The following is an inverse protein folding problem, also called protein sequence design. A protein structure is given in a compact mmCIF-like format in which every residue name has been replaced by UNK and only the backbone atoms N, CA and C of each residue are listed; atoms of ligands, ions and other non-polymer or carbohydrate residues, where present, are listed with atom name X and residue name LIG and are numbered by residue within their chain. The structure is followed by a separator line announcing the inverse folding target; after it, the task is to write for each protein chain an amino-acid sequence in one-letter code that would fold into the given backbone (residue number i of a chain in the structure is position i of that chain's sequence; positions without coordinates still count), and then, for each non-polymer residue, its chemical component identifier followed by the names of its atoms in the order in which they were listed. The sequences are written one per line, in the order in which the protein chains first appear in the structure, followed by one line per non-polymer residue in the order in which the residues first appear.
data_IF_537245560382
#
_entry.id   IF_537245560382
#
_cell.length_a   1.000
_cell.length_b   1.000
_cell.length_c   1.000
_cell.angle_alpha   90.00
_cell.angle_beta   90.00
_cell.angle_gamma   90.00
#
_symmetry.space_group_name_H-M   'P 1'
#
loop_
_entity.id
_entity.type
_entity.pdbx_description
1 polymer ?
#
# COMPACT_ATOMS: atom_id res chain seq x y z
N UNK A 1 -22.48 -9.09 11.83
CA UNK A 1 -22.35 -8.27 10.27
C UNK A 1 -21.50 -8.60 9.49
N UNK A 2 -21.86 -8.76 8.39
CA UNK A 2 -20.70 -9.36 7.10
C UNK A 2 -20.43 -7.77 6.46
N UNK A 3 -19.18 -7.53 6.85
CA UNK A 3 -18.64 -6.06 6.12
C UNK A 3 -18.52 -6.22 4.97
N UNK A 4 -19.75 -5.51 3.90
CA UNK A 4 -19.42 -5.66 2.73
C UNK A 4 -18.03 -4.97 2.12
N UNK A 5 -18.15 -3.77 2.57
CA UNK A 5 -16.44 -3.36 2.38
C UNK A 5 -15.48 -4.37 2.19
N UNK A 6 -15.46 -5.44 2.51
CA UNK A 6 -14.05 -6.25 2.41
C UNK A 6 -14.32 -7.20 1.61
N UNK A 7 -15.31 -7.63 0.58
CA UNK A 7 -15.90 -8.22 -0.81
C UNK A 7 -16.17 -7.34 -1.82
N UNK A 8 -14.59 -7.74 -2.85
CA UNK A 8 -14.57 -7.53 -4.25
C UNK A 8 -16.44 -7.79 -4.67
N UNK A 9 -16.67 -8.77 -4.55
CA UNK A 9 -18.05 -9.60 -5.67
C UNK A 9 -18.96 -8.74 -5.32
N UNK A 10 -19.26 -8.01 -3.94
CA UNK A 10 -20.81 -7.20 -3.71
C UNK A 10 -20.89 -6.85 -4.19
N UNK A 11 -20.92 -6.21 -5.28
CA UNK A 11 -21.81 -5.75 -6.62
C UNK A 11 -22.23 -6.76 -7.40
N UNK A 12 -20.98 -7.74 -8.06
CA UNK A 12 -21.72 -8.74 -9.19
C UNK A 12 -22.49 -9.76 -8.35
N UNK A 13 -23.10 -9.48 -7.17
CA UNK A 13 -23.84 -10.49 -6.17
C UNK A 13 -24.77 -10.06 -6.09
N UNK A 14 -25.26 -8.21 -6.47
CA UNK A 14 -26.28 -7.70 -6.14
C UNK A 14 -27.60 -8.09 -6.59
N UNK A 15 -27.70 -8.69 -7.75
CA UNK A 15 -28.74 -9.34 -8.87
C UNK A 15 -29.07 -10.76 -7.38
N UNK A 16 -28.39 -11.29 -7.29
CA UNK A 16 -28.78 -12.66 -6.53
C UNK A 16 -28.93 -12.36 -4.91
N UNK A 17 -28.93 -11.13 -4.69
CA UNK A 17 -29.25 -10.63 -2.87
C UNK A 17 -30.58 -10.16 -3.44
N UNK A 18 -30.74 -9.38 -4.64
CA UNK A 18 -32.70 -9.22 -5.21
C UNK A 18 -33.48 -9.92 -5.07
N UNK A 19 -32.55 -11.48 -5.72
CA UNK A 19 -33.98 -12.18 -6.38
C UNK A 19 -33.80 -13.64 -4.80
N UNK A 20 -33.37 -13.03 -3.66
CA UNK A 20 -32.98 -13.86 -2.41
C UNK A 20 -32.52 -15.18 -2.54
N UNK A 21 -31.05 -15.21 -3.72
CA UNK A 21 -30.74 -16.10 -4.02
C UNK A 21 -29.40 -17.12 -3.16
N UNK A 22 -29.45 -17.16 -1.75
CA UNK A 22 -28.63 -16.80 -0.78
C UNK A 22 -27.63 -18.35 -0.63
N UNK A 23 -27.98 -19.27 -1.28
CA UNK A 23 -26.92 -20.36 -1.55
C UNK A 23 -26.05 -20.37 -2.17
N UNK A 24 -26.33 -19.19 -3.36
CA UNK A 24 -25.59 -19.05 -4.42
C UNK A 24 -24.29 -17.97 -4.04
N UNK A 25 -24.73 -17.28 -2.38
CA UNK A 25 -23.97 -16.19 -2.36
C UNK A 25 -23.08 -16.81 -1.95
N UNK A 26 -21.48 -16.43 -2.80
CA UNK A 26 -20.26 -17.11 -1.62
C UNK A 26 -19.34 -15.91 -1.91
N UNK A 27 -19.19 -14.83 -0.71
CA UNK A 27 -18.29 -13.57 -0.77
C UNK A 27 -16.59 -14.23 -1.06
N UNK A 28 -15.80 -13.25 -1.32
CA UNK A 28 -14.67 -13.48 -2.56
C UNK A 28 -14.07 -11.92 -1.03
N UNK A 29 -12.49 -12.93 -0.86
CA UNK A 29 -11.88 -12.00 -0.06
C UNK A 29 -10.76 -11.60 -1.12
N UNK A 30 -10.67 -10.02 -1.30
CA UNK A 30 -9.49 -9.23 -1.91
C UNK A 30 -8.08 -9.43 -1.15
N UNK A 31 -6.92 -9.96 -1.07
CA UNK A 31 -5.85 -9.47 -0.18
C UNK A 31 -4.97 -10.83 -0.35
N UNK A 32 -4.65 -11.60 0.64
CA UNK A 32 -3.60 -12.95 1.26
C UNK A 32 -3.89 -13.56 2.09
N UNK A 33 -4.23 -14.88 2.22
CA UNK A 33 -3.98 -15.86 3.28
C UNK A 33 -2.52 -16.15 2.48
N UNK A 34 -1.84 -16.79 4.02
CA UNK A 34 -0.47 -17.19 4.43
C UNK A 34 -1.11 -18.06 5.63
N UNK A 35 -0.39 -19.62 5.48
CA UNK A 35 -0.17 -20.05 6.99
C UNK A 35 1.07 -20.85 6.80
N UNK A 36 1.45 -21.19 8.34
CA UNK A 36 2.66 -22.11 8.79
C UNK A 36 2.55 -22.80 10.08
N UNK A 37 2.60 -23.95 9.90
CA UNK A 37 2.92 -24.84 11.21
C UNK A 37 3.95 -24.95 11.17
N UNK A 38 4.36 -24.55 12.74
CA UNK A 38 5.61 -24.95 13.13
C UNK A 38 5.79 -25.51 14.47
N UNK A 39 6.83 -26.12 15.63
CA UNK A 39 7.38 -26.37 16.40
C UNK A 39 7.73 -25.62 17.65
N UNK A 40 7.27 -25.07 18.61
CA UNK A 40 7.94 -23.78 19.35
C UNK A 40 7.72 -25.09 21.07
N UNK A 41 9.69 -25.68 20.78
CA UNK A 41 9.38 -26.39 22.00
C UNK A 41 8.83 -27.94 21.63
N UNK A 42 7.94 -28.15 22.57
CA UNK A 42 7.32 -29.76 22.15
C UNK A 42 5.78 -29.34 22.03
N UNK A 43 5.42 -28.27 21.58
CA UNK A 43 4.12 -27.53 21.32
C UNK A 43 4.31 -27.41 19.54
N UNK A 44 2.97 -27.88 18.85
CA UNK A 44 2.90 -27.26 17.94
C UNK A 44 2.01 -25.98 17.65
N UNK A 45 2.44 -25.02 16.68
CA UNK A 45 1.77 -23.86 16.74
C UNK A 45 1.82 -23.87 15.10
N UNK A 46 0.15 -23.49 15.19
CA UNK A 46 -0.18 -23.31 13.76
C UNK A 46 -0.68 -21.28 13.83
N UNK A 47 0.28 -20.69 12.44
CA UNK A 47 0.22 -19.12 12.57
C UNK A 47 -0.49 -18.73 11.42
N UNK A 48 -1.65 -18.42 11.05
CA UNK A 48 -2.60 -17.51 10.20
C UNK A 48 -2.63 -16.84 9.97
N UNK A 49 -1.88 -15.61 8.53
CA UNK A 49 -2.39 -14.24 8.43
C UNK A 49 -3.16 -14.33 7.14
N UNK A 50 -3.90 -13.42 7.42
CA UNK A 50 -5.32 -12.94 6.41
C UNK A 50 -5.08 -11.53 6.12
N UNK A 51 -4.68 -10.98 5.07
CA UNK A 51 -5.15 -9.51 4.93
C UNK A 51 -6.45 -9.50 4.19
N UNK A 52 -7.29 -8.76 4.29
CA UNK A 52 -8.78 -8.14 3.49
C UNK A 52 -8.49 -6.90 3.24
N UNK A 53 -8.38 -6.17 1.91
CA UNK A 53 -8.78 -5.37 1.22
C UNK A 53 -9.86 -4.63 1.18
N UNK A 54 -10.03 -3.54 1.46
CA UNK A 54 -10.93 -2.84 1.41
C UNK A 54 -11.41 -1.97 0.06
N UNK A 55 -12.86 -2.16 -0.39
CA UNK A 55 -13.17 -1.60 -1.86
C UNK A 55 -13.38 -0.73 -2.04
N UNK A 56 -14.08 -0.05 -1.12
CA UNK A 56 -14.54 1.28 -0.83
C UNK A 56 -13.82 2.11 -1.29
N UNK A 57 -12.31 2.35 -1.31
CA UNK A 57 -11.73 3.26 -1.88
C UNK A 57 -10.30 2.71 -2.69
N UNK A 58 -10.89 1.66 -3.06
CA UNK A 58 -10.03 0.58 -4.44
C UNK A 58 -9.41 1.58 -5.20
N UNK A 59 -7.81 1.51 -5.67
CA UNK A 59 -6.71 1.75 -6.84
C UNK A 59 -5.82 1.74 -6.58
N UNK A 60 -5.09 1.68 -7.73
CA UNK A 60 -3.38 2.13 -8.20
C UNK A 60 -2.43 3.13 -7.13
N UNK A 61 -1.40 2.76 -7.19
CA UNK A 61 -0.35 3.29 -6.46
C UNK A 61 -0.19 4.97 -6.79
N UNK A 62 -1.03 5.55 -7.77
CA UNK A 62 -0.88 6.83 -8.00
C UNK A 62 -1.82 7.93 -8.47
N UNK A 63 -2.62 6.84 -9.04
CA UNK A 63 -4.29 7.50 -9.08
C UNK A 63 -5.17 7.20 -7.81
N UNK A 64 -4.53 6.68 -6.41
CA UNK A 64 -5.68 6.79 -5.48
C UNK A 64 -4.91 6.74 -4.71
N UNK A 65 -4.81 7.99 -4.00
CA UNK A 65 -4.10 8.20 -2.77
C UNK A 65 -4.88 8.92 -1.56
N UNK A 66 -5.13 9.25 -0.67
CA UNK A 66 -5.65 9.54 0.68
C UNK A 66 -7.26 8.84 1.00
N UNK A 67 -7.93 9.83 1.15
CA UNK A 67 -9.35 9.66 1.70
C UNK A 67 -10.33 10.36 0.61
N UNK A 68 -11.31 9.64 0.56
CA UNK A 68 -12.10 10.52 -0.13
C UNK A 68 -12.97 11.46 1.07
N UNK A 69 -13.91 12.15 0.57
CA UNK A 69 -15.12 12.77 1.41
C UNK A 69 -15.79 11.95 2.52
N UNK A 70 -15.85 10.92 2.07
CA UNK A 70 -16.72 9.82 3.29
C UNK A 70 -15.57 9.57 4.35
N UNK A 71 -14.52 9.84 3.87
CA UNK A 71 -13.42 9.27 5.21
C UNK A 71 -13.11 7.55 4.36
N UNK A 72 -13.50 7.37 3.52
CA UNK A 72 -12.76 5.78 3.25
C UNK A 72 -11.18 6.33 2.92
N UNK A 73 -10.75 5.31 3.63
CA UNK A 73 -8.80 5.84 3.24
C UNK A 73 -8.59 4.54 1.39
N UNK A 74 -7.44 5.00 1.21
CA UNK A 74 -7.21 4.43 0.21
C UNK A 74 -6.37 3.41 0.40
N UNK A 75 -6.55 2.26 -0.53
CA UNK A 75 -5.78 1.05 0.10
C UNK A 75 -5.41 0.59 1.96
N UNK A 76 -6.87 0.89 2.32
CA UNK A 76 -6.98 0.38 3.09
C UNK A 76 -7.11 -1.63 3.54
N UNK A 77 -6.50 -1.87 4.11
CA UNK A 77 -6.08 -3.26 4.74
C UNK A 77 -6.34 -3.55 5.78
N UNK A 78 -7.24 -4.36 6.35
CA UNK A 78 -6.94 -5.70 7.48
C UNK A 78 -6.78 -6.45 7.52
N UNK A 79 -5.36 -6.84 8.20
CA UNK A 79 -4.76 -7.76 8.60
C UNK A 79 -4.62 -8.48 9.90
N UNK A 80 -5.02 -9.80 9.65
CA UNK A 80 -5.33 -10.63 11.02
C UNK A 80 -4.57 -12.10 11.17
N UNK A 81 -3.72 -11.71 12.46
CA UNK A 81 -3.20 -12.72 12.32
C UNK A 81 -3.36 -13.80 14.03
N UNK A 82 -4.16 -14.55 13.17
CA UNK A 82 -4.21 -16.30 14.37
C UNK A 82 -3.78 -17.06 14.55
N UNK A 83 -3.58 -17.50 16.09
CA UNK A 83 -2.64 -18.39 16.17
C UNK A 83 -3.65 -19.88 16.74
N UNK A 84 -3.18 -20.86 16.94
CA UNK A 84 -4.16 -22.01 16.98
C UNK A 84 -3.09 -22.78 17.77
N UNK A 85 -2.67 -23.48 18.72
CA UNK A 85 -1.96 -24.37 19.68
C UNK A 85 -3.03 -24.47 20.82
N UNK A 86 -2.42 -26.12 21.77
CA UNK A 86 -2.95 -26.26 22.81
C UNK A 86 -4.49 -26.23 22.97
N UNK A 87 -5.42 -26.50 21.73
CA UNK A 87 -6.84 -25.98 21.89
C UNK A 87 -7.19 -24.87 22.07
N UNK A 88 -6.61 -23.55 21.96
CA UNK A 88 -6.50 -22.44 22.27
C UNK A 88 -6.70 -21.95 20.77
N UNK A 89 -7.72 -20.53 20.63
CA UNK A 89 -7.31 -19.74 19.42
C UNK A 89 -7.47 -18.27 19.68
N UNK A 90 -5.78 -17.86 19.07
CA UNK A 90 -6.00 -16.28 19.64
C UNK A 90 -6.18 -15.67 18.28
N UNK A 91 -6.40 -14.51 18.23
CA UNK A 91 -6.73 -13.45 16.62
C UNK A 91 -6.32 -12.29 17.46
N UNK A 92 -5.53 -11.38 16.25
CA UNK A 92 -5.13 -10.23 16.64
C UNK A 92 -5.18 -9.41 15.46
N UNK A 93 -5.97 -8.34 15.19
CA UNK A 93 -6.26 -7.59 13.69
C UNK A 93 -5.60 -5.99 14.16
N UNK A 94 -5.12 -5.58 13.22
CA UNK A 94 -4.42 -4.53 13.03
C UNK A 94 -4.69 -4.26 11.42
N UNK A 95 -4.82 -2.94 11.38
CA UNK A 95 -5.29 -2.26 9.69
C UNK A 95 -4.20 -0.95 9.61
N UNK A 96 -4.04 -0.92 8.40
CA UNK A 96 -3.17 -0.12 7.52
C UNK A 96 -4.04 0.83 6.38
N UNK A 97 -3.89 2.25 5.83
CA UNK A 97 -3.96 2.72 4.52
C UNK A 97 -3.15 3.90 4.44
N UNK A 98 -3.75 4.74 3.24
CA UNK A 98 -3.62 6.09 2.96
C UNK A 98 -3.53 6.89 4.31
N UNK A 99 -2.93 8.16 4.60
CA UNK A 99 -3.79 9.11 5.42
C UNK A 99 -4.82 9.66 5.36
N UNK A 100 -5.94 9.69 5.54
CA UNK A 100 -6.96 9.72 5.93
C UNK A 100 -7.60 11.28 5.91
N UNK A 101 -6.89 11.92 4.89
CA UNK A 101 -7.30 13.55 3.90
C UNK A 101 -7.31 12.75 2.93
N UNK A 102 -7.65 14.59 2.11
CA UNK A 102 -8.04 14.67 0.41
C UNK A 102 -6.19 15.00 0.12
N UNK A 103 -5.43 14.17 -0.85
CA UNK A 103 -4.28 14.68 -1.14
C UNK A 103 -4.40 13.11 -2.29
N UNK A 104 -3.26 13.83 -3.27
CA UNK A 104 -2.96 13.09 -4.38
C UNK A 104 -1.53 12.91 -5.04
N UNK A 105 -0.99 11.96 -6.02
CA UNK A 105 -0.03 12.08 -6.14
C UNK A 105 0.29 11.78 -7.68
N UNK A 106 0.04 12.67 -8.63
CA UNK A 106 -0.64 12.10 -10.23
C UNK A 106 1.22 11.89 -10.65
N UNK A 107 0.89 10.96 -11.23
CA UNK A 107 2.30 10.38 -12.79
C UNK A 107 2.55 11.42 -13.61
N UNK A 108 3.24 11.77 -13.31
CA UNK A 108 4.05 12.94 -14.95
C UNK A 108 5.39 12.88 -15.67
N UNK A 109 5.47 11.50 -15.20
CA UNK A 109 6.82 10.88 -15.78
C UNK A 109 8.19 11.25 -14.79
N UNK A 110 7.91 12.19 -14.10
CA UNK A 110 9.01 12.28 -12.70
C UNK A 110 8.98 10.65 -11.95
N UNK A 111 10.65 10.47 -11.80
CA UNK A 111 10.75 9.01 -10.97
C UNK A 111 9.58 9.60 -9.29
N UNK A 112 9.53 10.35 -9.20
CA UNK A 112 8.68 10.69 -7.50
C UNK A 112 8.18 12.30 -7.78
N UNK A 113 6.71 12.35 -8.07
CA UNK A 113 6.30 13.28 -8.41
C UNK A 113 5.46 13.75 -7.03
N UNK A 114 5.36 15.24 -7.18
CA UNK A 114 4.67 16.13 -6.32
C UNK A 114 3.61 15.55 -5.36
N UNK A 115 3.34 15.72 -4.21
CA UNK A 115 1.95 16.09 -3.48
C UNK A 115 0.96 16.97 -3.01
N UNK A 116 -0.06 16.42 -3.48
CA UNK A 116 -0.85 17.66 -3.63
C UNK A 116 -2.11 17.70 -2.67
N UNK A 117 -2.17 18.90 -1.60
CA UNK A 117 -2.97 18.28 -0.84
C UNK A 117 -4.38 19.65 -0.89
N UNK A 118 -5.48 18.43 -1.32
CA UNK A 118 -6.44 18.88 -2.39
C UNK A 118 -7.89 19.29 -1.41
N UNK A 119 -8.59 20.43 -1.12
CA UNK A 119 -9.70 20.72 -0.22
C UNK A 119 -9.23 20.28 1.18
N UNK A 120 -8.10 21.54 1.49
CA UNK A 120 -7.14 21.14 2.77
C UNK A 120 -8.41 21.42 3.74
N UNK A 121 -9.19 22.27 3.49
CA UNK A 121 -9.90 22.75 5.02
C UNK A 121 -11.12 21.58 4.87
N UNK A 122 -11.41 20.78 4.25
CA UNK A 122 -12.66 19.08 4.64
C UNK A 122 -11.62 18.44 5.41
N UNK A 123 -10.34 18.10 5.44
CA UNK A 123 -9.31 17.81 6.16
C UNK A 123 -9.65 16.80 7.79
N UNK A 124 -9.77 17.79 8.45
CA UNK A 124 -10.97 17.60 9.90
C UNK A 124 -11.91 16.73 9.77
N UNK A 125 -12.82 16.87 8.91
CA UNK A 125 -13.99 16.18 9.26
C UNK A 125 -13.78 15.00 8.28
N UNK A 126 -13.21 15.19 7.51
CA UNK A 126 -13.07 13.59 6.63
C UNK A 126 -12.28 12.44 7.53
N UNK A 127 -11.10 13.41 9.04
CA UNK A 127 -10.56 12.22 9.60
C UNK A 127 -11.25 12.33 10.70
N UNK A 128 -12.36 12.63 11.08
CA UNK A 128 -13.58 12.70 11.94
C UNK A 128 -14.56 11.39 11.69
N UNK A 129 -15.01 11.90 10.56
CA UNK A 129 -15.81 10.33 9.95
C UNK A 129 -14.81 9.15 9.93
N UNK A 130 -13.74 9.58 9.09
CA UNK A 130 -12.55 7.88 9.41
C UNK A 130 -12.43 7.76 10.68
N UNK A 131 -11.79 7.91 11.78
CA UNK A 131 -11.74 7.28 12.90
C UNK A 131 -12.93 6.93 13.98
N UNK A 132 -13.95 7.57 13.37
CA UNK A 132 -15.31 7.03 13.97
C UNK A 132 -15.93 5.48 13.50
N UNK A 133 -15.31 5.44 12.51
CA UNK A 133 -15.93 4.70 11.48
C UNK A 133 -14.82 3.53 11.94
N UNK A 134 -13.55 3.48 12.36
CA UNK A 134 -12.58 2.80 13.11
C UNK A 134 -13.11 2.85 14.32
N UNK A 135 -13.36 3.52 15.01
CA UNK A 135 -13.55 3.58 16.42
C UNK A 135 -14.97 2.16 16.76
N UNK A 136 -15.95 2.58 15.74
CA UNK A 136 -16.80 1.72 15.91
C UNK A 136 -16.91 0.14 15.37
N UNK A 137 -16.14 -0.12 14.63
CA UNK A 137 -15.53 -1.41 14.66
C UNK A 137 -14.33 -2.16 15.05
N UNK A 138 -13.89 -1.20 15.61
CA UNK A 138 -12.47 -1.56 16.30
C UNK A 138 -12.12 -1.23 17.97
N UNK A 139 -13.07 -0.49 18.30
CA UNK A 139 -12.34 0.45 19.68
C UNK A 139 -11.98 1.48 19.62
N UNK A 140 -10.96 0.95 20.54
CA UNK A 140 -9.86 2.35 20.46
C UNK A 140 -8.94 2.50 19.47
N UNK A 141 -8.37 3.62 18.79
CA UNK A 141 -7.62 3.48 17.55
C UNK A 141 -5.86 3.96 18.22
N UNK A 142 -5.06 3.43 17.53
CA UNK A 142 -3.76 3.57 17.62
C UNK A 142 -3.20 4.41 16.73
N UNK A 143 -3.52 5.35 16.06
CA UNK A 143 -2.65 5.63 14.75
C UNK A 143 -1.05 6.10 14.65
N UNK A 144 -0.25 5.52 14.06
CA UNK A 144 1.38 5.01 13.94
C UNK A 144 1.57 5.86 12.53
N UNK A 145 2.09 6.97 12.07
CA UNK A 145 2.55 7.97 11.12
C UNK A 145 3.97 7.27 11.43
N UNK A 146 4.51 6.82 9.38
CA UNK A 146 5.62 6.85 9.72
C UNK A 146 6.49 7.09 8.45
N UNK A 147 6.09 8.61 8.48
CA UNK A 147 6.36 9.22 6.54
C UNK A 147 7.47 10.60 7.73
N UNK A 148 8.09 10.90 6.37
CA UNK A 148 9.09 11.39 7.04
C UNK A 148 9.10 13.25 7.35
N UNK A 149 10.05 13.66 8.24
CA UNK A 149 9.89 14.95 8.56
C UNK A 149 10.45 15.57 7.60
N UNK A 150 11.03 15.14 6.37
CA UNK A 150 11.25 16.64 5.41
C UNK A 150 10.79 16.42 4.25
N UNK A 151 10.89 17.53 3.60
CA UNK A 151 10.61 17.22 2.10
C UNK A 151 8.76 17.21 1.70
N UNK A 152 8.56 16.72 0.63
CA UNK A 152 6.77 16.65 0.80
C UNK A 152 6.43 15.76 1.63
N UNK A 153 6.76 14.97 2.06
CA UNK A 153 6.68 13.99 2.97
C UNK A 153 6.41 14.82 4.55
N UNK A 154 6.84 15.74 4.72
CA UNK A 154 6.90 16.51 6.02
C UNK A 154 5.35 17.50 5.84
N UNK A 155 5.37 17.93 4.86
CA UNK A 155 4.09 19.29 4.37
C UNK A 155 2.69 18.00 4.79
N UNK A 156 2.65 16.47 4.44
CA UNK A 156 1.62 15.74 4.78
C UNK A 156 1.62 15.59 6.27
N UNK A 157 2.46 15.11 6.41
CA UNK A 157 2.60 14.57 8.25
C UNK A 157 2.45 16.38 9.10
N UNK A 158 2.54 17.09 8.81
CA UNK A 158 2.62 18.30 9.41
C UNK A 158 0.77 18.69 9.25
N UNK A 159 -0.05 18.21 7.69
CA UNK A 159 -1.04 18.47 7.86
C UNK A 159 -1.95 17.34 8.77
N UNK A 160 -1.54 16.02 8.51
CA UNK A 160 -2.45 15.41 9.39
C UNK A 160 -2.15 15.09 10.70
N UNK A 161 -0.81 15.92 11.04
CA UNK A 161 -0.79 16.18 13.10
C UNK A 161 -1.78 16.92 13.11
N UNK A 162 -2.16 18.38 12.18
CA UNK A 162 -2.89 19.24 12.77
C UNK A 162 -4.44 18.92 12.49
N UNK A 163 -4.41 17.99 11.73
CA UNK A 163 -6.08 17.63 11.36
C UNK A 163 -6.53 16.63 12.38
N UNK A 164 -5.34 15.78 12.66
CA UNK A 164 -5.63 14.58 13.72
C UNK A 164 -6.25 15.48 15.58
N UNK A 165 -5.74 16.61 15.47
CA UNK A 165 -5.52 16.58 17.02
C UNK A 165 -6.62 17.17 17.93
N UNK A 166 -8.38 17.79 16.90
CA UNK A 166 -9.06 17.95 17.63
C UNK A 166 -9.63 16.90 18.16
N UNK A 167 -9.52 15.59 17.37
CA UNK A 167 -10.14 14.34 17.66
C UNK A 167 -9.58 13.00 18.64
N UNK A 168 -8.18 13.74 18.94
CA UNK A 168 -7.33 13.13 20.06
C UNK A 168 -8.24 12.79 21.36
N UNK A 169 -8.47 11.48 21.87
CA UNK A 169 -8.88 11.46 23.17
C UNK A 169 -8.39 10.00 23.67
N UNK A 170 -8.52 9.92 24.60
CA UNK A 170 -8.37 7.88 25.74
C UNK A 170 -8.38 7.38 24.47
N UNK A 171 -9.53 7.56 23.50
CA UNK A 171 -9.58 6.01 22.78
C UNK A 171 -8.98 6.56 21.44
N UNK A 172 -8.62 7.45 20.81
CA UNK A 172 -7.79 7.88 19.92
C UNK A 172 -6.07 8.71 19.86
N UNK A 173 -5.42 7.57 19.92
CA UNK A 173 -4.20 8.05 20.18
C UNK A 173 -3.68 8.60 18.73
N UNK A 174 -2.42 9.32 18.49
CA UNK A 174 -1.54 9.06 17.47
C UNK A 174 -0.36 9.27 17.91
N UNK A 175 0.77 9.09 17.15
CA UNK A 175 1.78 8.67 17.23
C UNK A 175 2.94 8.38 15.62
N UNK A 176 3.31 9.69 15.97
CA UNK A 176 4.73 9.83 14.29
C UNK A 176 6.21 9.39 14.91
N UNK A 177 6.42 8.44 13.65
CA UNK A 177 7.58 7.89 13.67
C UNK A 177 8.22 7.81 12.48
N UNK A 178 9.63 9.17 12.68
CA UNK A 178 10.16 8.95 11.48
C UNK A 178 10.95 8.14 10.85
N UNK A 179 10.29 6.75 10.00
CA UNK A 179 11.17 5.41 10.08
C UNK A 179 12.38 5.79 8.86
N UNK A 180 12.12 6.45 8.82
CA UNK A 180 13.69 7.14 7.80
C UNK A 180 14.84 7.55 8.38
N UNK A 181 14.49 8.21 8.99
CA UNK A 181 15.36 9.04 10.26
C UNK A 181 15.96 7.89 11.14
N UNK A 182 14.97 6.95 11.69
CA UNK A 182 15.59 5.85 12.84
C UNK A 182 15.70 4.82 12.22
N UNK A 183 15.70 3.79 11.48
CA UNK A 183 15.45 2.77 10.78
C UNK A 183 16.45 2.52 9.92
N UNK A 184 16.62 4.12 8.98
CA UNK A 184 17.63 4.13 7.79
C UNK A 184 16.84 2.83 6.62
N UNK A 185 18.21 2.46 5.68
CA UNK A 185 17.81 1.56 4.79
C UNK A 185 18.48 -0.29 5.35
N UNK A 186 18.84 -0.11 6.76
CA UNK A 186 19.14 -1.55 7.55
C UNK A 186 19.27 -1.36 8.72
N UNK A 187 18.99 -0.36 10.01
CA UNK A 187 18.46 -0.42 10.93
C UNK A 187 17.13 -0.72 11.94
N UNK A 188 16.72 -1.61 11.43
CA UNK A 188 15.13 -2.11 11.76
C UNK A 188 14.85 -2.53 13.25
N UNK A 189 15.79 -2.68 13.71
CA UNK A 189 16.29 -3.15 15.54
C UNK A 189 16.07 -2.06 15.98
N UNK A 190 15.46 -0.48 15.33
CA UNK A 190 15.73 0.69 16.37
C UNK A 190 14.11 0.52 16.41
N UNK A 191 13.29 -0.45 15.68
CA UNK A 191 11.66 -0.54 15.77
C UNK A 191 10.92 -0.86 17.17
N UNK A 192 12.32 -1.05 17.80
CA UNK A 192 11.98 -1.10 19.78
C UNK A 192 11.79 0.33 20.15
N UNK A 193 12.05 0.89 19.68
CA UNK A 193 11.92 2.62 19.94
C UNK A 193 10.27 2.80 19.44
N UNK A 194 10.03 2.28 18.34
CA UNK A 194 8.68 2.73 18.52
C UNK A 194 7.48 1.57 19.48
N UNK A 195 7.99 0.47 19.49
CA UNK A 195 7.34 -0.51 20.79
C UNK A 195 7.49 0.50 21.76
N UNK A 196 8.70 0.57 22.51
CA UNK A 196 8.52 1.35 23.15
C UNK A 196 7.52 2.33 23.90
N UNK A 197 6.96 3.26 22.60
CA UNK A 197 6.09 4.58 22.78
C UNK A 197 4.67 3.44 22.40
N UNK A 198 4.57 2.24 22.03
CA UNK A 198 2.79 1.84 21.70
C UNK A 198 2.82 0.72 23.02
N UNK A 199 3.56 0.09 23.25
CA UNK A 199 3.70 -1.15 24.24
C UNK A 199 2.67 -1.21 25.58
N UNK A 200 2.39 -0.06 25.56
CA UNK A 200 0.94 0.12 26.83
C UNK A 200 -0.18 0.03 26.47
N UNK A 201 -0.85 0.60 25.14
CA UNK A 201 -1.58 0.85 24.03
C UNK A 201 -2.32 -0.82 24.12
N UNK A 202 -0.72 -1.59 23.62
CA UNK A 202 -0.71 -3.10 23.14
C UNK A 202 -1.56 -3.98 24.58
N UNK A 203 -1.09 -3.38 25.12
CA UNK A 203 -1.15 -4.68 27.03
C UNK A 203 -2.95 -4.15 27.28
N UNK A 204 -2.84 -3.04 27.11
CA UNK A 204 -4.53 -2.35 27.28
C UNK A 204 -5.59 -3.06 26.40
N UNK A 205 -5.10 -2.56 25.41
CA UNK A 205 -6.31 -3.27 24.53
C UNK A 205 -6.29 -5.06 23.43
N UNK A 206 -5.53 -5.73 24.48
CA UNK A 206 -4.87 -6.81 24.21
C UNK A 206 -5.07 -7.67 22.64
N UNK A 207 -5.75 -8.84 22.74
CA UNK A 207 -5.82 -9.55 21.61
C UNK A 207 -7.23 -10.22 21.87
N UNK A 208 -8.10 -10.86 20.78
CA UNK A 208 -8.87 -12.27 21.17
C UNK A 208 -8.63 -13.36 21.59
N UNK A 209 -9.10 -14.18 22.48
CA UNK A 209 -8.56 -15.35 22.84
C UNK A 209 -9.79 -16.38 23.17
N UNK A 210 -10.03 -17.45 22.44
CA UNK A 210 -10.88 -18.79 23.22
C UNK A 210 -10.35 -19.70 23.56
N UNK A 211 -10.82 -20.93 24.51
CA UNK A 211 -10.35 -21.92 24.61
C UNK A 211 -11.12 -22.93 23.94
N UNK A 212 -10.90 -24.21 23.80
CA UNK A 212 -11.03 -24.94 23.56
C UNK A 212 -12.82 -25.44 23.63
N UNK A 213 -13.51 -25.14 25.17
CA UNK A 213 -14.60 -25.29 25.17
C UNK A 213 -15.43 -23.90 24.55
N UNK A 214 -14.65 -23.05 23.89
CA UNK A 214 -15.10 -22.04 23.51
C UNK A 214 -15.48 -20.37 24.26
N UNK A 215 -15.20 -21.00 25.25
CA UNK A 215 -15.06 -19.53 26.31
C UNK A 215 -14.05 -18.78 25.96
N UNK A 216 -14.64 -17.75 25.98
CA UNK A 216 -14.42 -16.42 25.95
C UNK A 216 -13.09 -16.07 26.80
N UNK A 217 -11.85 -15.43 26.78
CA UNK A 217 -10.97 -15.52 27.77
C UNK A 217 -10.23 -13.97 27.89
N UNK A 218 -10.07 -13.61 26.47
CA UNK A 218 -9.83 -12.39 26.05
C UNK A 218 -10.58 -11.75 24.76
N UNK A 219 -10.49 -10.14 25.02
CA UNK A 219 -11.08 -9.38 23.82
C UNK A 219 -10.40 -8.04 22.99
N UNK A 220 -10.03 -8.18 21.98
CA UNK A 220 -9.38 -7.44 21.74
C UNK A 220 -10.50 -6.02 21.75
N UNK A 221 -9.93 -4.84 22.63
CA UNK A 221 -10.94 -3.46 22.62
C UNK A 221 -10.25 -2.28 21.96
N UNK A 222 -9.30 -2.92 21.19
CA UNK A 222 -8.45 -1.80 19.99
C UNK A 222 -7.55 -2.00 19.03
N UNK A 223 -7.38 -1.16 18.27
CA UNK A 223 -6.57 -1.42 16.98
C UNK A 223 -5.51 -0.90 16.72
N UNK A 224 -4.44 -1.11 15.98
CA UNK A 224 -3.21 -0.19 15.67
C UNK A 224 -3.74 0.29 14.20
N UNK A 225 -3.60 1.43 13.65
CA UNK A 225 -4.10 1.83 12.16
C UNK A 225 -2.04 2.21 12.17
N UNK A 226 -1.53 1.86 10.87
CA UNK A 226 -0.20 2.29 10.52
C UNK A 226 -0.81 3.00 9.21
N UNK A 227 -0.05 4.37 8.98
CA UNK A 227 -0.19 4.92 8.28
C UNK A 227 1.36 5.19 6.82
N UNK A 228 1.28 5.54 6.27
CA UNK A 228 2.44 5.85 5.22
C UNK A 228 1.98 6.16 3.93
N UNK A 229 3.08 6.79 3.45
CA UNK A 229 2.81 7.07 1.83
C UNK A 229 2.60 6.25 1.13
N UNK A 230 3.65 5.07 1.21
CA UNK A 230 3.34 3.76 0.49
C UNK A 230 3.32 2.86 1.50
N UNK A 231 2.16 2.13 1.69
CA UNK A 231 1.82 1.27 3.17
C UNK A 231 1.75 -0.37 1.76
N UNK A 232 3.28 -0.19 1.92
CA UNK A 232 3.85 -1.32 0.87
C UNK A 232 4.93 -1.95 2.27
N UNK A 233 6.15 -1.45 2.47
CA UNK A 233 7.89 -1.50 2.88
C UNK A 233 7.11 -1.52 4.31
N UNK A 234 7.56 0.00 4.57
CA UNK A 234 7.15 0.13 5.95
C UNK A 234 6.61 -0.39 6.76
N UNK A 235 5.04 0.02 6.29
CA UNK A 235 3.70 -0.87 6.97
C UNK A 235 4.12 -1.98 7.43
N UNK A 236 4.75 -3.27 6.19
CA UNK A 236 4.70 -4.50 6.63
C UNK A 236 5.48 -4.91 7.89
N UNK A 237 6.39 -4.09 7.79
CA UNK A 237 7.73 -3.99 8.76
C UNK A 237 7.48 -3.76 10.43
N UNK A 238 6.82 -2.70 10.26
CA UNK A 238 5.76 -2.09 11.62
C UNK A 238 4.97 -2.90 11.94
N UNK A 239 3.83 -3.69 11.03
CA UNK A 239 2.89 -4.95 11.32
C UNK A 239 3.23 -5.71 11.36
N UNK A 240 4.00 -6.83 11.13
CA UNK A 240 5.12 -7.85 11.68
C UNK A 240 6.07 -8.13 12.73
N UNK A 241 6.11 -6.54 13.32
CA UNK A 241 7.04 -6.27 14.58
C UNK A 241 5.89 -6.00 15.60
N UNK A 242 4.78 -5.47 15.20
CA UNK A 242 3.24 -5.69 16.57
C UNK A 242 2.71 -6.79 16.43
N UNK A 243 3.10 -7.74 15.39
CA UNK A 243 2.07 -9.04 15.69
C UNK A 243 3.24 -9.99 16.18
N UNK A 244 4.70 -9.50 15.79
CA UNK A 244 5.62 -10.44 16.63
C UNK A 244 4.77 -10.38 18.10
N UNK A 245 4.94 -9.30 19.25
CA UNK A 245 5.05 -9.47 20.17
C UNK A 245 3.93 -9.18 20.56
N UNK A 246 2.63 -9.17 19.58
CA UNK A 246 1.49 -9.81 20.05
C UNK A 246 1.10 -11.79 20.15
N UNK A 247 2.23 -11.88 19.53
CA UNK A 247 2.16 -13.35 19.07
C UNK A 247 2.88 -14.15 20.08
N UNK A 248 3.96 -13.30 20.76
CA UNK A 248 4.96 -13.84 21.70
C UNK A 248 4.34 -13.64 23.06
N UNK A 249 3.26 -12.51 23.79
CA UNK A 249 2.06 -12.58 24.41
C UNK A 249 1.05 -13.83 24.62
N UNK A 250 0.69 -14.31 23.45
CA UNK A 250 -0.08 -15.21 23.31
C UNK A 250 0.01 -16.43 23.70
N UNK A 251 1.34 -16.88 22.94
CA UNK A 251 2.13 -17.94 23.47
C UNK A 251 2.29 -17.94 24.89
N UNK A 252 3.11 -17.04 25.56
CA UNK A 252 2.91 -16.78 26.94
C UNK A 252 1.78 -17.36 27.50
N UNK A 253 0.75 -16.62 27.02
CA UNK A 253 -0.49 -16.77 28.17
C UNK A 253 -1.12 -18.52 28.54
N UNK A 254 -0.81 -18.69 26.96
CA UNK A 254 -0.82 -20.56 26.69
C UNK A 254 -0.10 -21.40 27.19
N UNK A 255 0.99 -20.75 27.84
CA UNK A 255 2.40 -21.61 28.74
C UNK A 255 3.11 -22.70 27.09
N UNK A 256 2.93 -22.27 25.83
CA UNK A 256 4.27 -22.55 25.18
C UNK A 256 5.23 -21.78 25.29
N UNK A 257 5.62 -20.58 25.34
CA UNK A 257 6.32 -19.94 25.84
C UNK A 257 6.38 -19.45 27.39
N UNK A 258 7.93 -19.63 27.93
CA UNK A 258 8.31 -19.01 29.20
C UNK A 258 8.04 -17.74 29.04
N UNK A 259 8.08 -17.21 30.41
CA UNK A 259 7.70 -15.53 30.91
C UNK A 259 8.88 -14.30 29.76
N UNK A 260 9.90 -14.97 30.31
CA UNK A 260 11.19 -14.37 29.18
C UNK A 260 11.37 -14.74 28.21
N UNK A 261 11.11 -16.17 27.44
CA UNK A 261 11.20 -16.82 26.37
C UNK A 261 10.62 -15.95 25.12
N UNK A 262 11.23 -16.03 24.08
CA UNK A 262 10.44 -15.02 22.78
C UNK A 262 10.77 -16.02 21.63
N UNK A 263 10.27 -15.57 20.13
CA UNK A 263 10.54 -15.74 19.14
C UNK A 263 11.55 -16.10 18.66
N UNK A 264 12.49 -15.04 19.18
CA UNK A 264 14.06 -14.98 18.65
C UNK A 264 14.64 -16.14 19.65
N UNK A 265 14.47 -16.91 20.23
CA UNK A 265 14.73 -18.32 21.36
C UNK A 265 14.18 -19.36 19.99
N UNK A 266 14.05 -19.27 19.56
CA UNK A 266 13.70 -20.63 18.56
C UNK A 266 13.72 -20.31 16.98
N UNK A 267 15.03 -20.58 16.36
CA UNK A 267 15.27 -19.79 15.22
C UNK A 267 14.35 -20.71 14.12
N UNK A 268 13.98 -21.51 14.70
CA UNK A 268 12.56 -22.55 13.00
C UNK A 268 12.05 -21.56 13.23
N UNK A 269 11.47 -21.21 14.17
CA UNK A 269 9.93 -20.96 14.21
C UNK A 269 10.11 -19.37 13.63
N UNK A 270 11.11 -18.48 14.22
CA UNK A 270 11.14 -17.30 13.84
C UNK A 270 11.45 -16.88 12.34
N UNK A 271 12.01 -17.89 11.60
CA UNK A 271 12.15 -17.98 10.24
C UNK A 271 11.30 -18.21 9.64
N UNK A 272 10.50 -19.32 10.19
CA UNK A 272 8.93 -19.36 9.29
C UNK A 272 8.14 -18.04 9.61
N UNK A 273 8.08 -17.73 10.71
CA UNK A 273 7.32 -16.01 10.51
C UNK A 273 7.88 -15.44 9.97
N UNK A 274 9.02 -14.76 9.51
CA UNK A 274 9.89 -14.40 9.00
C UNK A 274 9.40 -14.28 7.46
N UNK A 275 9.41 -15.34 6.98
CA UNK A 275 9.05 -15.95 5.37
C UNK A 275 7.19 -15.66 5.62
N UNK A 276 6.10 -15.70 6.53
CA UNK A 276 4.78 -15.40 6.43
C UNK A 276 4.63 -14.58 6.27
N UNK A 277 5.43 -13.41 6.97
CA UNK A 277 5.41 -12.11 6.60
C UNK A 277 5.69 -11.12 5.76
N UNK A 278 6.96 -11.74 5.06
CA UNK A 278 7.16 -11.18 3.70
C UNK A 278 6.31 -11.39 2.53
N UNK A 279 5.53 -12.91 2.48
CA UNK A 279 5.07 -13.33 1.71
C UNK A 279 3.29 -13.00 1.45
N UNK A 280 3.01 -12.06 2.58
CA UNK A 280 2.54 -11.39 2.70
C UNK A 280 2.31 -9.90 2.45
N UNK A 281 3.45 -9.60 2.82
CA UNK A 281 3.85 -7.86 2.19
C UNK A 281 4.06 -8.16 0.76
N UNK A 282 4.59 -9.19 -0.08
CA UNK A 282 4.43 -9.01 -1.38
C UNK A 282 3.31 -9.66 -2.21
N UNK A 283 2.07 -10.72 -1.47
CA UNK A 283 0.93 -10.54 -2.15
C UNK A 283 0.32 -9.38 -1.93
N UNK A 284 0.31 -8.39 -1.01
CA UNK A 284 -0.28 -7.26 -0.41
C UNK A 284 0.41 -5.60 -1.93
N UNK A 285 1.65 -6.21 -1.73
CA UNK A 285 2.46 -5.02 -3.22
C UNK A 285 2.18 -5.08 -4.31
N UNK A 286 1.95 -6.59 -4.55
CA UNK A 286 1.67 -6.76 -6.02
C UNK A 286 -0.24 -6.58 -6.50
N UNK A 287 -1.15 -6.49 -5.13
CA UNK A 287 -2.25 -6.10 -6.18
C UNK A 287 -1.98 -4.38 -6.33
N UNK A 288 -1.33 -3.40 -4.90
CA UNK A 288 -1.55 -2.02 -5.38
C UNK A 288 -0.80 -1.68 -6.19
N UNK A 289 0.98 -2.19 -6.53
CA UNK A 289 1.88 -1.59 -7.28
C UNK A 289 2.13 -2.49 -8.06
N UNK A 290 1.59 -3.82 -8.67
CA UNK A 290 2.03 -4.43 -9.82
C UNK A 290 3.11 -5.40 -9.70
N UNK A 291 4.13 -4.97 -8.49
CA UNK A 291 5.30 -5.64 -8.48
C UNK A 291 5.08 -6.00 -6.41
N UNK A 292 6.18 -7.41 -6.30
CA UNK A 292 6.54 -7.27 -4.82
C UNK A 292 7.08 -6.54 -4.21
N UNK A 293 7.19 -6.33 -2.78
CA UNK A 293 7.54 -5.80 -1.80
C UNK A 293 9.11 -5.03 -2.13
N UNK A 294 9.29 -3.82 -2.19
CA UNK A 294 10.81 -3.36 -2.23
C UNK A 294 11.39 -4.21 -0.62
N UNK A 295 12.36 -4.31 -0.85
CA UNK A 295 13.52 -4.72 0.21
C UNK A 295 12.69 -6.28 1.16
N UNK A 296 11.94 -6.86 0.77
CA UNK A 296 11.27 -7.50 1.17
C UNK A 296 12.23 -9.02 2.09
N UNK A 297 13.62 -9.33 1.21
CA UNK A 297 14.95 -9.49 1.64
C UNK A 297 14.78 -9.50 3.33
N UNK A 298 14.95 -7.89 3.87
CA UNK A 298 14.56 -7.15 5.42
C UNK A 298 13.98 -8.69 6.16
N UNK A 299 12.19 -8.52 5.64
CA UNK A 299 11.35 -9.67 6.13
C UNK A 299 11.70 -10.61 5.99
N UNK A 300 12.39 -11.65 5.16
CA UNK A 300 12.58 -12.64 5.03
C UNK A 300 14.21 -12.90 6.07
N UNK A 301 15.55 -12.30 5.74
CA UNK A 301 16.23 -12.89 6.39
C UNK A 301 16.63 -11.61 7.51
N UNK A 302 16.06 -10.54 7.71
CA UNK A 302 16.45 -9.39 8.82
C UNK A 302 17.59 -9.02 8.56
N UNK A 303 18.23 -9.11 6.94
CA UNK A 303 19.23 -7.93 6.63
C UNK A 303 18.96 -8.35 5.00
N UNK A 304 20.13 -7.32 4.76
CA UNK A 304 19.89 -7.22 3.33
C UNK A 304 20.87 -7.36 2.25
N UNK A 305 20.29 -8.50 1.50
CA UNK A 305 21.46 -9.64 0.41
C UNK A 305 21.57 -8.58 -0.89
N UNK A 306 22.97 -8.50 -0.99
CA UNK A 306 23.27 -8.35 -2.80
C UNK A 306 22.32 -8.45 -4.18
N UNK A 307 21.63 -9.56 -4.07
CA UNK A 307 20.85 -10.49 -4.79
C UNK A 307 19.44 -9.63 -4.63
N UNK A 308 19.00 -9.07 -3.17
CA UNK A 308 18.33 -8.22 -2.96
C UNK A 308 17.97 -6.90 -3.69
N UNK A 309 19.54 -6.12 -3.94
CA UNK A 309 19.31 -5.15 -4.36
C UNK A 309 19.06 -4.99 -5.64
N UNK A 310 19.50 -6.22 -6.76
CA UNK A 310 19.34 -6.20 -7.67
C UNK A 310 17.93 -6.28 -8.51
N UNK A 311 17.05 -7.32 -7.41
CA UNK A 311 15.31 -7.54 -7.09
C UNK A 311 14.91 -6.45 -7.48
N UNK A 312 15.52 -5.29 -6.31
CA UNK A 312 14.71 -4.42 -5.76
C UNK A 312 15.31 -3.24 -6.66
N UNK A 313 15.97 -3.13 -7.53
CA UNK A 313 15.99 -2.30 -8.92
C UNK A 313 15.33 -2.72 -9.85
N UNK A 314 15.29 -3.74 -10.21
CA UNK A 314 14.29 -4.72 -11.58
C UNK A 314 12.81 -4.45 -10.94
N UNK A 315 12.36 -4.01 -9.50
CA UNK A 315 11.30 -4.17 -9.38
C UNK A 315 10.84 -2.54 -9.33
N UNK A 316 11.73 -1.66 -8.92
CA UNK A 316 11.52 -0.31 -8.92
C UNK A 316 11.70 0.21 -10.74
N UNK A 317 12.15 -0.35 -11.17
CA UNK A 317 12.07 0.17 -13.01
C UNK A 317 11.07 -0.38 -13.63
N UNK A 318 10.47 -1.87 -12.97
CA UNK A 318 8.61 -2.60 -13.60
C UNK A 318 7.65 -1.42 -13.09
N UNK A 319 7.82 -0.84 -11.60
CA UNK A 319 6.84 -0.14 -10.77
C UNK A 319 6.75 1.44 -11.56
N UNK A 320 8.09 2.27 -11.90
CA UNK A 320 7.71 3.24 -12.78
C UNK A 320 7.12 2.88 -14.38
N UNK A 321 7.61 1.89 -14.50
CA UNK A 321 7.19 1.50 -16.32
C UNK A 321 4.97 1.32 -16.22
N UNK A 322 4.78 0.35 -15.04
CA UNK A 322 3.27 0.46 -14.27
C UNK A 322 2.57 1.56 -13.96
N UNK A 323 2.81 2.32 -12.88
CA UNK A 323 2.55 3.37 -12.45
C UNK A 323 2.53 4.65 -13.78
N UNK A 324 3.02 4.86 -14.73
CA UNK A 324 3.32 5.85 -15.83
C UNK A 324 2.52 5.05 -16.87
N UNK A 325 1.96 3.79 -17.23
CA UNK A 325 1.95 3.39 -18.75
C UNK A 325 0.84 2.65 -18.57
N UNK A 326 0.42 1.66 -17.42
CA UNK A 326 -0.30 0.93 -17.32
C UNK A 326 -1.49 0.77 -16.55
N UNK A 327 -1.20 1.60 -15.45
CA UNK A 327 -2.25 1.91 -14.21
C UNK A 327 -3.48 2.48 -14.11
N UNK A 328 -3.51 3.09 -15.80
CA UNK A 328 -4.72 3.77 -15.60
C UNK A 328 -5.97 3.40 -16.04
N UNK A 329 -5.12 2.25 -17.32
CA UNK A 329 -6.59 1.15 -17.29
C UNK A 329 -7.17 0.28 -16.42
N UNK A 330 -5.44 -0.28 -15.65
CA UNK A 330 -5.82 -1.23 -14.56
C UNK A 330 -7.17 -0.37 -13.42
N UNK A 331 -6.95 0.98 -13.55
CA UNK A 331 -7.84 1.49 -11.98
C UNK A 331 -9.31 1.51 -13.15
N UNK A 332 -9.33 2.03 -14.06
CA UNK A 332 -10.66 2.26 -14.79
C UNK A 332 -11.01 0.72 -14.71
N UNK A 333 -10.83 -0.46 -14.82
CA UNK A 333 -10.65 -2.32 -14.64
C UNK A 333 -11.24 -2.03 -13.16
N UNK A 334 -10.84 -1.57 -12.41
CA UNK A 334 -11.12 -1.73 -10.80
C UNK A 334 -12.68 -1.17 -10.42
N UNK A 335 -12.69 -0.11 -11.45
CA UNK A 335 -13.88 1.01 -11.23
C UNK A 335 -15.00 0.79 -11.38
N UNK A 336 -14.58 -0.12 -12.68
CA UNK A 336 -16.03 -0.82 -13.17
C UNK A 336 -16.33 -2.61 -12.41
N UNK A 337 -15.61 -3.21 -12.16
CA UNK A 337 -15.81 -4.39 -11.76
C UNK A 337 -16.21 -4.02 -10.29
N UNK A 338 -16.05 -2.66 -9.39
CA UNK A 338 -16.93 -2.83 -8.05
C UNK A 338 -18.22 -1.38 -8.59
N UNK A 339 -18.66 -1.26 -9.54
CA UNK A 339 -19.65 -0.99 -9.88
C UNK A 339 -19.49 0.69 -9.40
N UNK A 340 -18.22 1.26 -9.43
CA UNK A 340 -17.73 2.89 -8.89
C UNK A 340 -18.42 3.40 -10.51
N UNK A 341 -18.45 2.91 -11.49
CA UNK A 341 -19.17 3.68 -12.67
C UNK A 341 -19.85 2.79 -13.18
N UNK A 342 -20.86 3.00 -13.42
CA UNK A 342 -22.48 2.76 -14.04
C UNK A 342 -22.49 3.07 -15.98
N UNK A 343 -21.75 2.02 -16.60
CA UNK A 343 -22.04 2.46 -17.94
C UNK A 343 -23.73 2.10 -18.20
N UNK A 344 -24.26 3.56 -18.24
CA UNK A 344 -25.18 3.27 -18.94
C UNK A 344 -25.24 2.53 -20.43
N UNK A 345 -25.41 1.50 -20.25
CA UNK A 345 -25.65 0.54 -21.70
C UNK A 345 -27.03 1.23 -22.41
N UNK A 346 -26.37 2.07 -23.13
CA UNK A 346 -27.08 3.05 -24.56
C UNK A 346 -26.31 2.40 -25.47
N UNK A 347 -26.55 1.68 -26.37
CA UNK A 347 -26.20 1.12 -27.39
C UNK A 347 -25.51 1.83 -28.08
N UNK A 348 -25.62 3.69 -27.80
CA UNK A 348 -24.88 4.46 -28.68
C UNK A 348 -24.40 5.25 -28.32
N UNK A 349 -23.42 5.22 -27.38
CA UNK A 349 -22.45 6.05 -26.53
C UNK A 349 -21.14 5.83 -27.57
N UNK A 350 -21.01 6.84 -28.30
CA UNK A 350 -19.82 6.89 -28.56
C UNK A 350 -18.80 7.03 -27.69
N UNK A 351 -17.33 6.34 -27.86
CA UNK A 351 -16.33 6.29 -27.03
C UNK A 351 -15.55 7.74 -26.85
N UNK A 352 -15.98 8.05 -25.85
CA UNK A 352 -15.69 9.30 -25.42
C UNK A 352 -13.80 9.80 -26.03
N UNK A 353 -14.15 10.78 -27.06
CA UNK A 353 -13.02 11.58 -28.30
C UNK A 353 -12.08 11.97 -26.86
N UNK A 354 -10.90 11.50 -26.86
CA UNK A 354 -9.68 12.02 -26.50
C UNK A 354 -9.54 13.89 -26.46
N UNK A 355 -10.01 14.56 -25.13
CA UNK A 355 -9.76 15.86 -25.72
C UNK A 355 -8.26 16.27 -26.04
N UNK A 356 -8.60 17.19 -27.19
CA UNK A 356 -8.02 17.81 -27.74
C UNK A 356 -6.46 17.45 -28.51
N UNK A 357 -6.53 17.48 -29.73
CA UNK A 357 -5.31 16.80 -30.43
C UNK A 357 -3.83 16.55 -30.12
N UNK A 358 -3.60 16.77 -29.08
CA UNK A 358 -1.81 16.37 -28.32
C UNK A 358 -2.60 15.21 -27.45
N UNK A 359 -3.81 15.08 -26.78
CA UNK A 359 -4.22 13.40 -26.12
C UNK A 359 -4.08 11.92 -27.12
N UNK A 360 -4.55 12.94 -28.34
CA UNK A 360 -4.97 12.08 -29.54
C UNK A 360 -3.31 11.12 -30.14
N UNK A 361 -2.37 12.82 -30.22
CA UNK A 361 -1.48 12.15 -30.94
C UNK A 361 -0.20 11.48 -29.87
N UNK A 362 -0.26 11.68 -28.33
CA UNK A 362 0.57 12.02 -27.54
C UNK A 362 0.87 10.22 -26.86
N UNK A 363 1.94 9.40 -27.82
CA UNK A 363 1.93 8.38 -26.99
C UNK A 363 3.41 8.25 -27.00
N UNK A 364 3.41 7.99 -25.97
CA UNK A 364 5.03 7.34 -25.12
C UNK A 364 5.52 6.54 -26.18
N UNK A 365 5.39 5.69 -26.94
CA UNK A 365 6.00 4.56 -27.99
C UNK A 365 6.50 5.65 -29.27
N UNK A 366 5.65 6.60 -29.55
CA UNK A 366 5.86 7.60 -30.52
C UNK A 366 7.40 8.72 -29.82
N UNK A 367 7.16 8.99 -28.91
CA UNK A 367 8.22 9.45 -28.25
C UNK A 367 9.40 9.34 -27.63
N UNK A 368 9.63 7.76 -27.67
CA UNK A 368 10.45 7.10 -27.49
C UNK A 368 11.09 6.20 -28.51
N UNK A 369 10.41 6.31 -29.69
CA UNK A 369 11.10 5.84 -30.96
C UNK A 369 11.73 7.08 -31.55
N UNK A 370 11.04 8.87 -31.39
CA UNK A 370 11.60 9.62 -31.80
C UNK A 370 13.08 9.59 -31.08
N UNK A 371 13.26 9.53 -29.44
CA UNK A 371 14.40 9.94 -28.76
C UNK A 371 15.21 9.03 -29.37
N UNK A 372 14.93 7.69 -29.26
CA UNK A 372 16.19 6.41 -29.94
C UNK A 372 16.45 7.18 -30.98
N UNK A 373 15.63 7.20 -32.06
CA UNK A 373 15.60 7.41 -33.53
C UNK A 373 16.95 8.47 -33.32
N UNK A 374 16.66 10.10 -32.80
CA UNK A 374 17.35 11.04 -32.55
C UNK A 374 18.97 10.45 -31.96
N UNK A 375 18.66 9.82 -31.17
CA UNK A 375 20.15 9.22 -30.55
C UNK A 375 20.99 8.43 -30.99
N UNK A 376 20.54 7.63 -32.05
CA UNK A 376 20.94 6.69 -33.31
C UNK A 376 21.51 7.23 -34.62
N UNK A 377 20.58 8.64 -34.76
CA UNK A 377 21.78 9.39 -35.47
C UNK A 377 22.51 10.38 -35.26
N UNK A 378 22.49 10.32 -33.84
CA UNK A 378 23.81 11.32 -33.18
C UNK A 378 24.49 10.54 -33.10
N UNK A 379 25.09 9.21 -32.80
CA UNK A 379 25.99 8.60 -32.56
C UNK A 379 26.27 8.17 -34.03
N UNK A 380 25.47 7.55 -35.07
CA UNK A 380 26.46 7.50 -36.50
C UNK A 380 27.00 8.76 -36.95
N UNK A 381 26.38 10.23 -36.75
CA UNK A 381 27.06 11.52 -37.37
C UNK A 381 28.54 11.63 -36.66
N UNK A 382 28.57 11.46 -34.85
CA UNK A 382 29.67 11.68 -34.34
C UNK A 382 30.75 10.59 -34.20
N UNK A 383 30.38 9.49 -34.98
CA UNK A 383 30.89 8.52 -35.54
C UNK A 383 32.17 8.91 -36.79
N UNK A 384 31.46 9.69 -37.22
CA UNK A 384 32.04 10.61 -39.29
C UNK A 384 32.43 11.87 -38.68
N UNK A 385 32.22 12.37 -37.24
CA UNK A 385 32.73 13.74 -37.45
C UNK A 385 34.34 14.30 -37.26
N UNK A 386 34.87 13.14 -36.66
CA UNK A 386 36.39 13.09 -36.70
C UNK A 386 36.96 13.46 -37.96
N UNK A 387 36.28 13.17 -39.14
CA UNK A 387 36.63 13.11 -40.70
C UNK A 387 35.99 14.69 -40.85
N UNK A 388 35.07 15.49 -40.77
CA UNK A 388 34.21 15.92 -41.38
C UNK A 388 33.49 17.04 -40.28
N UNK A 389 33.62 18.11 -40.85
CA UNK A 389 32.88 19.61 -39.48
C UNK A 389 31.74 18.98 -39.87
N UNK A 390 30.82 19.19 -41.04
CA UNK A 390 29.20 18.75 -41.16
C UNK A 390 29.13 17.97 -40.47
N UNK A 391 29.20 16.57 -40.10
CA UNK A 391 28.94 15.64 -39.44
C UNK A 391 29.26 15.67 -37.51
N UNK A 392 29.83 17.20 -37.71
CA UNK A 392 29.84 17.41 -36.40
C UNK A 392 28.55 18.18 -36.09
N UNK A 393 28.42 18.98 -36.91
CA UNK A 393 27.21 20.30 -37.17
C UNK A 393 26.01 19.32 -36.65
N UNK A 394 25.63 18.28 -37.55
CA UNK A 394 24.25 17.30 -37.80
C UNK A 394 24.69 16.46 -36.84
N UNK A 395 25.38 16.12 -35.72
CA UNK A 395 25.32 15.58 -34.59
C UNK A 395 25.00 16.61 -33.25
N UNK A 396 25.24 17.58 -33.98
CA UNK A 396 25.28 18.90 -32.67
C UNK A 396 23.34 18.94 -32.93
N UNK A 397 22.64 18.72 -34.21
CA UNK A 397 21.21 19.32 -34.15
C UNK A 397 20.66 18.05 -33.76
N UNK A 398 20.59 16.63 -34.15
CA UNK A 398 20.55 15.46 -33.33
C UNK A 398 20.41 15.78 -31.85
N UNK A 399 21.73 16.20 -31.02
CA UNK A 399 21.80 16.24 -30.02
C UNK A 399 20.71 17.30 -29.54
N UNK A 400 20.42 18.31 -30.25
CA UNK A 400 19.60 19.44 -29.56
C UNK A 400 17.97 19.19 -29.68
N UNK A 401 17.88 18.37 -30.76
CA UNK A 401 16.86 17.80 -31.14
C UNK A 401 16.40 16.56 -30.11
N UNK A 402 17.22 15.86 -29.34
CA UNK A 402 16.84 14.58 -28.63
C UNK A 402 16.43 15.41 -27.13
N UNK A 403 17.36 16.63 -27.07
CA UNK A 403 16.88 17.75 -25.98
C UNK A 403 15.76 18.12 -25.72
N UNK A 404 15.36 18.88 -26.88
CA UNK A 404 14.32 19.31 -27.80
C UNK A 404 12.76 18.38 -27.31
N UNK A 405 12.76 17.09 -27.59
CA UNK A 405 11.77 16.57 -27.47
C UNK A 405 11.95 15.92 -26.13
N UNK A 406 13.03 15.38 -25.43
CA UNK A 406 13.00 15.09 -23.98
C UNK A 406 12.42 16.05 -23.31
N UNK A 407 12.43 17.40 -23.45
CA UNK A 407 12.36 18.22 -22.43
C UNK A 407 11.00 18.56 -22.70
N UNK A 408 10.12 18.36 -23.97
CA UNK A 408 8.84 18.85 -24.48
C UNK A 408 7.98 17.54 -23.28
N UNK A 409 8.23 16.49 -23.73
CA UNK A 409 8.09 15.08 -22.92
C UNK A 409 7.63 15.27 -22.03
N UNK A 410 8.99 15.96 -20.94
CA UNK A 410 9.03 15.59 -19.49
C UNK A 410 8.02 16.93 -19.20
N UNK A 411 8.03 18.12 -19.75
CA UNK A 411 6.89 19.50 -19.54
C UNK A 411 5.79 18.84 -19.46
N UNK A 412 5.05 17.98 -20.77
CA UNK A 412 3.80 17.76 -20.73
C UNK A 412 4.12 16.09 -20.22
N UNK A 413 4.52 15.39 -19.31
CA UNK A 413 4.96 13.94 -19.29
C UNK A 413 3.03 13.42 -18.39
N UNK A 414 2.60 14.30 -17.94
CA UNK A 414 1.06 14.11 -17.35
C UNK A 414 0.29 13.65 -18.83
N UNK A 415 0.17 14.09 -19.79
CA UNK A 415 -0.32 14.02 -21.23
C UNK A 415 0.34 12.36 -21.74
N UNK A 416 1.83 11.97 -21.48
CA UNK A 416 2.39 11.18 -22.04
C UNK A 416 2.29 9.72 -21.04
N UNK A 417 1.26 9.93 -19.86
CA UNK A 417 1.20 8.98 -18.77
C UNK A 417 -0.27 8.42 -19.10
N UNK A 418 -0.39 6.70 -19.23
CA UNK A 418 -1.64 6.46 -18.96
C UNK A 418 -2.69 6.57 -18.16
N UNK A 419 -3.67 7.66 -18.38
CA UNK A 419 -4.74 8.06 -17.43
C UNK A 419 -5.97 7.11 -17.49
N UNK A 420 -6.66 7.53 -16.23
CA UNK A 420 -7.73 6.48 -16.14
C UNK A 420 -9.03 7.33 -16.55
N UNK A 421 -9.85 6.76 -17.68
CA UNK A 421 -10.97 7.30 -18.49
C UNK A 421 -12.20 8.05 -17.66
N UNK A 422 -11.92 7.23 -16.24
CA UNK A 422 -13.28 7.63 -15.49
C UNK A 422 -13.05 8.33 -14.14
N UNK A 423 -11.19 8.81 -14.14
CA UNK A 423 -11.38 9.50 -13.28
C UNK A 423 -11.82 10.86 -13.70
N UNK A 424 -12.89 10.92 -12.80
CA UNK A 424 -12.74 13.08 -13.14
C UNK A 424 -12.09 13.35 -12.03
N UNK A 425 -11.35 14.32 -12.43
CA UNK A 425 -9.87 15.68 -11.60
C UNK A 425 -10.78 16.17 -10.74
N UNK A 426 -10.88 15.67 -9.47
CA UNK A 426 -11.47 16.89 -8.33
C UNK A 426 -10.94 18.41 -8.14
N UNK A 427 -10.47 18.76 -9.30
CA UNK A 427 -10.05 20.62 -9.82
C UNK A 427 -11.71 20.79 -10.28
#
# INVERSE_FOLDING_TARGET
MHSTQLQPNSYLLEPLIENKLNQYLLPVIQGSFQNINAEVGSEKVNVTLIARRCTRRIGTRMWRRGADAEGYAANFVETEQIMQSKGFTASYVQVRGSMPFLWEQIVDLTYKPSFDIVRQEEAPRVLERHFHDLQKKYGAVLAVDLVNTGGGEGRLRERYAKSIEPILSEDVRYVHFDFHRVCGHIHFERLSQLYEQIKDYLKKHRYFLINDKGEKIEEQTGTVRTNCIDCLDRTNVTQSMIGRKILESQLQRIEVLGVNDTISNHPAFDTNYKVLWANHGDAISIQYSGTPALKGDFVRYGKRTTQGIVNDLRNALARYYLNNFVDGTKQDAMDLLQGHYLTSVSRDMAVPRKGGLLESYASFRLAFALVMGALMFMMMSLRHARTDVHHLLLSLLWAGLCIGITHFVRANGRTFTNRPRFHQSRH
#
